data_IF_172251639455
#
_entry.id   IF_172251639455
#
_cell.length_a   1.000
_cell.length_b   1.000
_cell.length_c   1.000
_cell.angle_alpha   90.00
_cell.angle_beta   90.00
_cell.angle_gamma   90.00
#
_symmetry.space_group_name_H-M   'P 1'
#
loop_
_entity.id
_entity.type
_entity.pdbx_description
1 polymer ?
#
# COMPACT_ATOMS: atom_id res chain seq x y z
N UNK A 1 -26.58 1.00 -29.62
CA UNK A 1 -26.59 0.38 -28.43
C UNK A 1 -26.75 0.43 -27.13
N UNK A 2 -25.37 1.92 -26.87
CA UNK A 2 -26.20 2.77 -25.24
C UNK A 2 -27.38 2.62 -24.80
N UNK A 3 -28.28 2.95 -25.57
CA UNK A 3 -29.79 3.20 -25.26
C UNK A 3 -30.45 2.07 -24.86
N UNK A 4 -30.07 1.07 -24.88
CA UNK A 4 -30.55 -0.06 -23.98
C UNK A 4 -30.10 -0.56 -22.24
N UNK A 5 -29.09 -0.29 -22.52
CA UNK A 5 -28.55 -0.06 -20.91
C UNK A 5 -28.55 1.02 -20.24
N UNK A 6 -29.02 2.09 -20.41
CA UNK A 6 -29.42 3.15 -20.00
C UNK A 6 -31.02 2.88 -19.48
N UNK A 7 -31.63 2.60 -20.29
CA UNK A 7 -33.39 2.13 -20.18
C UNK A 7 -33.43 0.86 -19.23
N UNK A 8 -32.72 0.24 -19.00
CA UNK A 8 -32.63 -0.80 -18.10
C UNK A 8 -31.83 -0.34 -16.39
N UNK A 9 -30.70 0.25 -16.69
CA UNK A 9 -30.50 1.23 -15.55
C UNK A 9 -31.80 1.94 -14.90
N UNK A 10 -32.10 2.42 -15.66
CA UNK A 10 -33.53 3.25 -15.41
C UNK A 10 -34.10 2.26 -14.51
N UNK A 11 -34.89 1.53 -15.03
CA UNK A 11 -35.61 0.59 -14.24
C UNK A 11 -35.03 -0.23 -12.83
N UNK A 12 -33.75 -0.33 -13.07
CA UNK A 12 -32.91 -0.84 -11.49
C UNK A 12 -32.85 0.17 -10.59
N UNK A 13 -32.25 1.42 -11.05
CA UNK A 13 -32.84 2.85 -10.46
C UNK A 13 -33.57 3.31 -9.52
N UNK A 14 -35.06 2.80 -10.38
CA UNK A 14 -36.21 3.14 -9.86
C UNK A 14 -36.62 2.41 -8.86
N UNK A 15 -36.27 0.65 -9.38
CA UNK A 15 -36.60 -0.60 -7.94
C UNK A 15 -35.94 -0.26 -6.80
N UNK A 16 -34.32 0.43 -6.86
CA UNK A 16 -33.57 0.67 -5.73
C UNK A 16 -34.21 1.92 -4.74
N UNK A 17 -34.69 2.69 -5.28
CA UNK A 17 -35.57 3.94 -4.73
C UNK A 17 -36.70 3.64 -4.31
N UNK A 18 -37.69 2.84 -4.69
CA UNK A 18 -38.52 2.29 -4.67
C UNK A 18 -38.55 1.11 -3.20
N UNK A 19 -37.77 0.73 -3.43
CA UNK A 19 -37.16 -0.20 -2.11
C UNK A 19 -36.91 0.54 -0.83
N UNK A 20 -36.08 1.62 -1.30
CA UNK A 20 -35.83 2.56 -0.43
C UNK A 20 -37.01 3.77 0.85
N UNK A 21 -37.61 4.30 -0.36
CA UNK A 21 -39.24 4.67 -0.40
C UNK A 21 -40.05 3.60 0.78
N UNK A 22 -39.85 2.58 0.45
CA UNK A 22 -40.76 1.10 1.25
C UNK A 22 -40.17 1.26 2.49
N UNK A 23 -38.80 0.78 2.85
CA UNK A 23 -38.17 1.00 4.11
C UNK A 23 -38.01 2.31 4.93
N UNK A 24 -38.19 3.43 4.91
CA UNK A 24 -38.28 4.54 5.39
C UNK A 24 -39.68 4.79 5.45
N UNK A 25 -40.42 4.53 4.73
CA UNK A 25 -42.11 4.34 5.27
C UNK A 25 -42.26 3.55 6.84
N UNK A 26 -41.77 1.85 6.79
CA UNK A 26 -41.64 1.45 7.79
C UNK A 26 -40.97 1.72 9.19
N UNK A 27 -40.14 2.48 8.87
CA UNK A 27 -39.28 3.11 9.76
C UNK A 27 -39.14 4.02 11.20
N UNK A 28 -40.88 4.92 10.77
CA UNK A 28 -41.62 5.17 11.61
C UNK A 28 -42.24 4.10 12.79
N UNK A 29 -41.72 2.83 12.96
CA UNK A 29 -42.24 1.55 13.92
C UNK A 29 -41.08 0.78 13.99
N UNK A 30 -40.00 1.21 13.93
CA UNK A 30 -38.86 1.09 14.49
C UNK A 30 -37.58 1.37 14.54
N UNK A 31 -36.85 1.35 15.37
CA UNK A 31 -35.63 2.41 15.57
C UNK A 31 -34.17 1.56 15.17
N UNK A 32 -34.17 1.96 13.55
CA UNK A 32 -32.92 1.41 12.78
C UNK A 32 -32.65 2.80 12.48
N UNK A 33 -31.22 2.52 12.37
CA UNK A 33 -30.15 3.87 11.51
C UNK A 33 -30.57 3.98 10.11
N UNK A 34 -30.86 5.16 10.00
CA UNK A 34 -30.81 5.70 8.39
C UNK A 34 -29.98 5.14 7.61
N UNK A 35 -28.75 5.14 8.18
CA UNK A 35 -27.67 4.52 7.40
C UNK A 35 -27.87 3.12 6.96
N UNK A 36 -27.91 2.61 7.67
CA UNK A 36 -28.21 1.17 7.47
C UNK A 36 -29.44 0.92 6.65
N UNK A 37 -30.33 1.58 6.69
CA UNK A 37 -31.40 0.88 5.91
C UNK A 37 -30.88 1.23 3.93
N UNK A 38 -29.91 1.62 3.97
CA UNK A 38 -29.65 1.61 2.78
C UNK A 38 -28.68 1.08 2.09
N UNK A 39 -28.05 0.38 3.08
CA UNK A 39 -27.10 -1.04 2.91
C UNK A 39 -27.37 -1.84 1.91
N UNK A 40 -28.47 -2.67 2.30
CA UNK A 40 -29.09 -3.80 1.64
C UNK A 40 -29.44 -3.57 -0.03
N UNK A 41 -30.36 -2.23 -0.21
CA UNK A 41 -30.70 -1.82 -1.15
C UNK A 41 -29.43 -1.46 -2.23
N UNK A 42 -28.19 -0.76 -1.98
CA UNK A 42 -27.14 -0.25 -2.20
C UNK A 42 -26.28 -1.71 -3.15
N UNK A 43 -26.19 -2.77 -1.74
CA UNK A 43 -25.72 -3.95 -2.35
C UNK A 43 -26.31 -4.73 -3.45
N UNK A 44 -27.81 -4.79 -3.56
CA UNK A 44 -28.68 -5.02 -4.91
C UNK A 44 -28.32 -4.32 -5.98
N UNK A 45 -28.22 -2.84 -5.58
CA UNK A 45 -27.88 -2.27 -6.82
C UNK A 45 -26.74 -2.57 -7.62
N UNK A 46 -25.99 -2.20 -7.07
CA UNK A 46 -24.08 -3.12 -7.22
C UNK A 46 -24.58 -3.77 -7.51
N UNK A 47 -25.15 -4.93 -7.90
CA UNK A 47 -25.17 -6.55 -8.06
C UNK A 47 -26.03 -6.58 -9.81
N UNK A 48 -26.70 -6.02 -9.54
CA UNK A 48 -27.51 -5.99 -10.66
C UNK A 48 -26.94 -4.96 -11.75
N UNK A 49 -25.96 -4.20 -10.96
CA UNK A 49 -25.39 -3.01 -12.53
C UNK A 49 -24.13 -3.99 -12.36
N UNK A 50 -23.63 -4.87 -12.16
CA UNK A 50 -22.93 -5.78 -12.60
C UNK A 50 -23.09 -6.69 -13.35
N UNK A 51 -24.19 -7.23 -13.20
CA UNK A 51 -24.72 -8.19 -14.18
C UNK A 51 -25.29 -7.05 -15.55
N UNK A 52 -25.49 -5.90 -15.45
CA UNK A 52 -25.64 -5.24 -16.31
C UNK A 52 -24.51 -4.61 -17.41
N UNK A 53 -23.05 -4.48 -16.84
CA UNK A 53 -22.12 -4.24 -17.16
C UNK A 53 -21.39 -5.76 -17.63
N UNK A 54 -21.85 -6.57 -17.05
CA UNK A 54 -20.43 -7.85 -17.48
C UNK A 54 -19.51 -8.09 -16.56
N UNK A 55 -19.74 -7.72 -15.45
CA UNK A 55 -18.73 -7.53 -13.97
C UNK A 55 -19.49 -8.27 -12.94
N UNK A 56 -18.05 -9.14 -12.80
CA UNK A 56 -18.39 -10.13 -11.73
C UNK A 56 -18.07 -9.18 -10.31
N UNK A 57 -19.43 -8.58 -9.49
CA UNK A 57 -19.59 -7.66 -8.62
C UNK A 57 -19.92 -8.33 -7.52
N UNK A 58 -18.71 -8.10 -6.32
CA UNK A 58 -19.00 -8.78 -5.33
C UNK A 58 -19.18 -7.08 -3.95
N UNK A 59 -20.65 -6.93 -3.30
CA UNK A 59 -19.88 -5.80 -2.46
C UNK A 59 -20.06 -6.65 -0.99
N UNK A 60 -19.35 -6.53 -0.03
CA UNK A 60 -19.17 -6.85 1.15
C UNK A 60 -19.68 -5.70 1.99
N UNK A 61 -20.78 -6.14 2.88
CA UNK A 61 -21.04 -5.59 4.06
C UNK A 61 -21.18 -5.63 5.15
N UNK A 62 -20.27 -5.16 6.22
CA UNK A 62 -19.76 -5.27 7.17
C UNK A 62 -21.36 -5.04 8.43
N UNK A 63 -22.27 -6.33 8.51
CA UNK A 63 -22.98 -6.60 9.55
C UNK A 63 -22.37 -6.62 10.40
N UNK A 64 -22.49 -5.93 11.44
CA UNK A 64 -21.95 -5.66 12.95
C UNK A 64 -20.66 -6.35 13.59
N UNK A 65 -19.80 -5.35 13.69
CA UNK A 65 -19.03 -5.49 14.71
C UNK A 65 -18.92 -3.62 15.40
N UNK A 66 -19.84 -3.82 16.26
CA UNK A 66 -19.85 -2.38 17.23
C UNK A 66 -18.48 -1.82 17.58
N UNK A 67 -16.94 -2.79 17.85
CA UNK A 67 -16.22 -1.89 18.23
C UNK A 67 -14.93 -1.51 16.97
N UNK A 68 -14.52 -1.44 16.42
CA UNK A 68 -13.72 -0.71 15.56
C UNK A 68 -14.21 0.60 14.12
N UNK A 69 -14.03 1.68 15.11
CA UNK A 69 -14.01 3.01 14.27
C UNK A 69 -13.40 2.95 13.03
N UNK A 70 -13.54 2.45 11.79
CA UNK A 70 -12.57 2.31 10.72
C UNK A 70 -12.44 2.18 9.55
N UNK A 71 -13.70 1.77 9.00
CA UNK A 71 -13.91 0.54 7.96
C UNK A 71 -14.95 1.33 6.98
N UNK A 72 -14.76 1.91 5.73
CA UNK A 72 -16.01 2.30 4.89
C UNK A 72 -16.84 1.47 4.95
N UNK A 73 -18.20 1.61 4.85
CA UNK A 73 -19.52 1.12 4.86
C UNK A 73 -19.38 -0.10 3.92
N UNK A 74 -19.08 -0.18 2.51
CA UNK A 74 -18.60 -0.53 1.48
C UNK A 74 -17.03 -1.03 1.06
N UNK A 75 -16.89 -2.06 1.22
CA UNK A 75 -15.45 -2.66 0.08
C UNK A 75 -16.18 -3.66 -1.25
N UNK A 76 -16.13 -2.76 -2.50
CA UNK A 76 -16.60 -3.53 -3.60
C UNK A 76 -15.57 -3.83 -4.61
N UNK A 77 -15.53 -5.20 -4.79
CA UNK A 77 -14.50 -5.76 -5.85
C UNK A 77 -15.24 -6.55 -7.16
N UNK A 78 -14.40 -6.43 -7.89
CA UNK A 78 -14.92 -6.55 -9.29
C UNK A 78 -13.75 -8.02 -9.95
N UNK A 79 -14.21 -9.18 -10.13
CA UNK A 79 -13.29 -10.63 -10.24
C UNK A 79 -12.42 -10.83 -8.73
N UNK A 80 -12.64 -10.99 -7.65
CA UNK A 80 -12.55 -10.69 -6.55
C UNK A 80 -11.11 -10.04 -6.21
N UNK A 81 -11.10 -8.69 -7.28
CA UNK A 81 -10.28 -7.25 -6.96
C UNK A 81 -10.82 -6.15 -6.38
N UNK A 82 -10.52 -5.68 -5.14
CA UNK A 82 -11.08 -4.85 -4.81
C UNK A 82 -11.39 -3.35 -5.56
N UNK A 83 -11.89 -2.95 -6.14
CA UNK A 83 -12.32 -1.74 -7.19
C UNK A 83 -12.15 -0.36 -6.32
N UNK A 84 -12.89 -0.48 -5.29
CA UNK A 84 -12.82 1.17 -4.08
C UNK A 84 -13.69 0.67 -3.38
N UNK A 85 -14.44 1.44 -2.77
CA UNK A 85 -15.29 1.53 -1.22
C UNK A 85 -16.22 3.00 -1.47
N UNK A 86 -17.55 2.37 -0.99
CA UNK A 86 -18.62 3.05 -0.83
C UNK A 86 -18.57 3.22 0.31
N UNK A 87 -18.85 4.76 1.12
CA UNK A 87 -18.93 5.41 2.31
C UNK A 87 -20.32 6.45 2.25
N UNK A 88 -21.36 5.65 3.17
CA UNK A 88 -22.33 6.34 3.21
C UNK A 88 -23.07 7.18 4.58
N UNK A 89 -23.87 7.92 4.06
CA UNK A 89 -24.66 9.09 5.32
C UNK A 89 -26.34 8.70 5.13
N UNK A 90 -26.69 9.29 6.33
CA UNK A 90 -28.33 9.14 6.24
C UNK A 90 -28.50 10.31 5.25
N UNK A 91 -29.94 9.93 4.90
CA UNK A 91 -30.51 10.65 3.40
C UNK A 91 -30.60 12.06 3.64
N UNK A 92 -30.50 12.48 4.72
CA UNK A 92 -30.97 13.85 5.47
C UNK A 92 -29.72 14.72 5.20
N UNK A 93 -28.51 14.10 5.82
CA UNK A 93 -27.01 14.51 5.46
C UNK A 93 -26.63 15.00 4.09
N UNK A 94 -25.57 16.14 4.43
CA UNK A 94 -24.88 16.86 3.26
C UNK A 94 -23.69 15.65 3.24
N UNK A 95 -23.31 15.20 1.58
CA UNK A 95 -22.02 14.44 1.50
C UNK A 95 -20.90 15.46 1.24
N UNK A 96 -21.03 16.78 0.96
CA UNK A 96 -19.99 17.40 0.63
C UNK A 96 -18.55 17.70 1.70
N UNK A 97 -17.45 17.19 1.61
CA UNK A 97 -16.63 17.61 2.79
C UNK A 97 -16.39 18.35 2.90
N UNK A 98 -16.78 19.89 2.72
CA UNK A 98 -16.68 21.07 3.25
C UNK A 98 -17.24 21.43 4.01
N UNK A 99 -18.58 20.50 4.18
CA UNK A 99 -19.83 20.84 5.13
C UNK A 99 -19.45 19.97 6.13
N UNK A 100 -18.24 18.84 5.68
CA UNK A 100 -18.36 18.45 7.61
C UNK A 100 -18.08 18.87 9.05
N UNK A 101 -18.52 18.70 9.91
CA UNK A 101 -18.28 18.74 11.40
C UNK A 101 -18.03 17.64 12.37
N UNK A 102 -17.28 17.90 13.45
CA UNK A 102 -17.05 16.72 14.34
C UNK A 102 -16.72 15.04 13.63
N UNK A 103 -17.56 14.04 13.63
CA UNK A 103 -17.35 12.69 13.13
C UNK A 103 -17.52 13.10 12.06
N UNK A 104 -18.00 13.52 11.32
CA UNK A 104 -18.30 13.31 9.59
C UNK A 104 -16.93 13.76 9.52
N UNK A 105 -16.13 14.86 9.72
CA UNK A 105 -14.98 15.13 9.34
C UNK A 105 -13.97 14.76 9.57
N UNK A 106 -13.99 13.72 10.81
CA UNK A 106 -13.21 13.09 11.02
C UNK A 106 -12.70 11.48 10.42
N UNK A 107 -13.91 11.05 9.80
CA UNK A 107 -14.29 9.68 9.26
C UNK A 107 -13.57 10.55 7.80
N UNK A 108 -14.49 11.44 7.11
CA UNK A 108 -13.70 11.87 5.69
C UNK A 108 -11.90 12.16 5.73
N UNK A 109 -11.69 12.69 6.98
CA UNK A 109 -9.90 12.96 6.80
C UNK A 109 -9.03 11.27 7.17
N UNK A 110 -9.83 10.17 7.55
CA UNK A 110 -9.42 8.88 7.32
C UNK A 110 -9.17 8.35 6.08
N UNK A 111 -10.54 8.93 5.53
CA UNK A 111 -11.21 8.18 4.19
C UNK A 111 -10.67 8.62 2.86
N UNK A 112 -10.57 10.30 2.98
CA UNK A 112 -10.24 11.31 2.08
C UNK A 112 -9.04 10.52 0.58
N UNK A 113 -7.82 9.97 0.97
CA UNK A 113 -6.88 9.28 0.75
C UNK A 113 -7.12 8.07 0.22
N UNK A 114 -8.40 7.16 0.19
CA UNK A 114 -8.49 6.23 -0.93
C UNK A 114 -8.51 6.46 -2.17
N UNK A 115 -8.20 5.19 -2.88
CA UNK A 115 -7.51 5.73 -4.17
C UNK A 115 -9.22 5.66 -5.22
N UNK A 116 -10.06 5.05 -4.94
CA UNK A 116 -11.47 5.29 -5.64
C UNK A 116 -12.52 4.90 -3.92
N UNK A 117 -13.32 6.13 -4.11
CA UNK A 117 -14.13 6.49 -3.28
C UNK A 117 -15.51 6.92 -3.37
N UNK A 118 -16.44 6.70 -3.21
CA UNK A 118 -18.29 6.95 -3.23
C UNK A 118 -18.74 7.41 -2.31
N UNK A 119 -18.94 8.64 -2.17
CA UNK A 119 -19.60 8.99 -0.88
C UNK A 119 -20.97 9.37 -1.17
N UNK A 120 -21.67 8.54 -0.59
CA UNK A 120 -23.66 8.99 -1.04
C UNK A 120 -24.51 8.82 0.60
N UNK A 121 -25.53 9.30 0.01
CA UNK A 121 -26.50 9.95 1.07
C UNK A 121 -27.84 8.84 0.14
N UNK A 122 -27.88 8.08 -0.69
CA UNK A 122 -28.82 7.48 -1.23
C UNK A 122 -29.17 8.72 -2.40
N UNK A 123 -29.39 10.19 -2.42
CA UNK A 123 -29.93 11.03 -3.28
C UNK A 123 -29.19 11.21 -3.83
N UNK A 124 -27.23 11.98 -3.54
CA UNK A 124 -26.71 12.48 -3.70
C UNK A 124 -25.26 11.74 -4.37
N UNK A 125 -24.84 11.25 -5.18
CA UNK A 125 -23.56 11.06 -5.32
C UNK A 125 -22.24 11.68 -5.84
N UNK A 126 -20.72 11.61 -4.88
CA UNK A 126 -20.09 12.00 -5.24
C UNK A 126 -18.72 10.70 -5.29
N UNK A 127 -17.83 10.57 -6.61
CA UNK A 127 -16.74 10.30 -6.70
C UNK A 127 -15.31 11.32 -6.44
N UNK A 128 -14.87 10.51 -5.27
CA UNK A 128 -13.35 10.74 -5.29
C UNK A 128 -12.40 9.64 -5.49
N UNK A 129 -11.18 10.71 -5.67
CA UNK A 129 -9.91 9.76 -6.25
C UNK A 129 -8.83 10.47 -5.30
N UNK A 130 -8.09 9.89 -4.16
CA UNK A 130 -6.74 10.36 -3.35
C UNK A 130 -7.41 11.97 -3.22
N UNK A 131 -8.71 11.72 -2.43
CA UNK A 131 -8.89 13.39 -1.53
C UNK A 131 -9.46 14.39 -2.63
N UNK A 132 -9.67 13.88 -3.85
CA UNK A 132 -9.80 15.08 -4.96
C UNK A 132 -11.47 14.39 -5.78
N UNK A 133 -11.84 15.36 -5.93
CA UNK A 133 -13.17 15.09 -6.24
C UNK A 133 -13.41 14.69 -8.01
N UNK A 134 -13.68 13.37 -8.58
CA UNK A 134 -13.82 13.42 -9.75
C UNK A 134 -15.33 13.34 -10.47
N UNK A 135 -15.28 14.13 -11.46
CA UNK A 135 -16.67 15.02 -12.32
C UNK A 135 -17.64 15.80 -11.43
N UNK A 136 -18.85 15.49 -12.06
CA UNK A 136 -19.68 16.73 -10.75
C UNK A 136 -20.42 15.66 -9.54
N UNK A 137 -21.17 16.17 -8.90
CA UNK A 137 -22.32 15.46 -7.97
C UNK A 137 -23.77 14.79 -8.74
N UNK A 138 -23.92 13.94 -8.66
CA UNK A 138 -25.14 13.66 -8.93
C UNK A 138 -26.13 13.86 -8.21
N UNK A 139 -27.17 14.44 -8.62
CA UNK A 139 -28.34 14.71 -7.63
C UNK A 139 -29.51 13.98 -7.77
N UNK A 140 -30.46 13.16 -7.24
CA UNK A 140 -32.10 12.95 -7.98
C UNK A 140 -32.08 13.97 -7.92
N UNK A 141 -33.73 13.86 -8.21
CA UNK A 141 -34.68 14.61 -8.98
C UNK A 141 -36.06 15.31 -7.65
N UNK A 142 -35.76 14.52 -6.38
CA UNK A 142 -36.59 14.53 -5.53
C UNK A 142 -35.98 13.66 -4.34
N UNK A 143 -36.33 12.89 -2.99
CA UNK A 143 -36.18 12.58 -2.29
C UNK A 143 -36.54 11.04 -2.52
N UNK A 144 -35.36 10.37 -2.22
CA UNK A 144 -35.69 8.99 -2.46
C UNK A 144 -36.53 7.91 -1.01
N UNK A 145 -36.26 8.95 -0.47
CA UNK A 145 -37.00 8.40 1.13
C UNK A 145 -38.43 8.87 0.88
N UNK A 146 -38.80 9.66 -0.08
CA UNK A 146 -40.59 10.34 0.10
C UNK A 146 -41.45 9.52 -1.02
N UNK A 147 -40.71 9.78 -2.49
CA UNK A 147 -41.40 10.24 -3.45
C UNK A 147 -40.36 8.92 -4.14
N UNK A 148 -39.70 7.66 -3.62
CA UNK A 148 -39.44 6.84 -4.37
C UNK A 148 -39.04 6.49 -5.97
N UNK A 149 -39.63 5.49 -6.73
CA UNK A 149 -38.94 5.91 -7.86
C UNK A 149 -39.47 7.58 -9.24
N UNK A 150 -40.11 7.88 -8.56
CA UNK A 150 -40.62 9.43 -9.02
C UNK A 150 -39.20 10.60 -8.84
N UNK A 151 -38.42 10.46 -8.12
CA UNK A 151 -37.01 10.87 -7.59
C UNK A 151 -36.38 10.33 -9.20
N UNK A 152 -36.03 9.70 -9.49
CA UNK A 152 -35.56 9.10 -10.71
C UNK A 152 -35.76 9.75 -12.02
N UNK A 153 -34.91 9.95 -12.55
CA UNK A 153 -35.36 10.36 -13.86
C UNK A 153 -33.55 9.76 -14.84
N UNK A 154 -34.26 10.03 -16.53
CA UNK A 154 -33.54 9.31 -17.19
C UNK A 154 -32.26 9.46 -17.42
N UNK A 155 -31.90 11.34 -17.37
CA UNK A 155 -30.66 12.25 -17.34
C UNK A 155 -30.11 11.68 -15.86
N UNK A 156 -30.66 11.94 -14.60
CA UNK A 156 -30.04 10.92 -13.55
C UNK A 156 -29.42 9.47 -13.11
N UNK A 157 -30.19 8.60 -14.08
CA UNK A 157 -29.97 7.21 -14.13
C UNK A 157 -28.83 7.35 -14.86
N UNK A 158 -28.61 7.76 -16.07
CA UNK A 158 -27.46 7.82 -16.99
C UNK A 158 -26.72 8.22 -16.70
N UNK A 159 -26.69 9.42 -15.87
CA UNK A 159 -25.41 10.09 -14.92
C UNK A 159 -24.60 9.11 -14.20
N UNK A 160 -25.43 8.41 -13.03
CA UNK A 160 -25.18 7.77 -12.11
C UNK A 160 -24.47 6.33 -13.02
N UNK A 161 -25.11 5.87 -14.02
CA UNK A 161 -24.52 4.35 -14.79
C UNK A 161 -22.66 4.89 -15.61
N UNK A 162 -23.45 6.32 -15.33
CA UNK A 162 -21.45 6.59 -16.05
C UNK A 162 -20.77 6.65 -15.00
N UNK A 163 -21.17 7.35 -13.72
CA UNK A 163 -19.87 7.20 -12.64
C UNK A 163 -20.16 5.77 -11.95
N UNK A 164 -20.91 4.91 -12.18
CA UNK A 164 -20.46 3.96 -11.78
C UNK A 164 -20.15 2.95 -12.46
N UNK A 165 -19.92 3.06 -13.62
CA UNK A 165 -19.06 2.28 -14.84
C UNK A 165 -17.16 2.95 -14.69
N UNK A 166 -17.25 4.31 -14.27
CA UNK A 166 -15.76 4.99 -14.13
C UNK A 166 -15.22 4.05 -13.00
N UNK A 167 -16.03 4.13 -12.05
CA UNK A 167 -15.50 3.57 -10.37
C UNK A 167 -15.68 1.94 -10.22
N UNK A 168 -16.55 1.24 -11.43
CA UNK A 168 -16.25 -0.26 -11.37
C UNK A 168 -14.64 -0.35 -12.40
N UNK A 169 -14.91 -0.09 -13.29
CA UNK A 169 -13.97 -0.04 -14.34
C UNK A 169 -12.57 0.59 -13.82
N UNK A 170 -12.17 1.49 -12.87
CA UNK A 170 -11.56 2.12 -12.71
C UNK A 170 -10.01 0.93 -12.38
N UNK A 171 -9.30 0.90 -12.87
CA UNK A 171 -7.91 0.43 -12.99
C UNK A 171 -7.11 1.37 -11.85
N UNK A 172 -6.32 0.74 -10.96
CA UNK A 172 -5.18 1.73 -10.52
C UNK A 172 -4.42 1.88 -11.38
N UNK A 173 -4.16 3.16 -11.40
CA UNK A 173 -3.16 4.02 -12.35
C UNK A 173 -1.62 3.17 -11.89
N UNK A 174 -1.06 2.20 -11.88
CA UNK A 174 -0.33 1.51 -11.54
C UNK A 174 1.05 2.15 -11.92
N UNK A 175 2.35 2.68 -10.47
CA UNK A 175 2.72 3.82 -10.61
C UNK A 175 3.77 2.93 -11.36
N UNK A 176 4.64 4.56 -12.60
CA UNK A 176 5.81 3.33 -13.53
C UNK A 176 6.84 4.34 -13.13
N UNK A 177 7.08 4.68 -11.73
CA UNK A 177 8.31 5.54 -11.25
C UNK A 177 7.90 5.09 -9.66
N UNK A 178 9.55 5.05 -9.44
CA UNK A 178 9.57 4.94 -7.53
C UNK A 178 8.85 5.72 -6.96
N UNK A 179 9.10 7.50 -7.28
CA UNK A 179 8.64 8.32 -6.57
C UNK A 179 7.38 8.19 -6.63
N UNK A 180 6.16 7.60 -7.56
CA UNK A 180 5.30 7.50 -7.65
C UNK A 180 4.77 6.46 -6.85
N UNK A 181 5.29 5.32 -6.95
CA UNK A 181 5.00 4.27 -6.00
C UNK A 181 5.40 4.68 -4.33
N UNK A 182 6.38 5.21 -4.11
CA UNK A 182 6.39 6.03 -2.81
C UNK A 182 5.20 6.81 -2.03
N UNK A 183 4.83 7.61 -2.64
CA UNK A 183 3.68 8.13 -2.63
C UNK A 183 2.22 7.50 -2.80
N UNK A 184 2.34 6.19 -3.17
CA UNK A 184 0.86 5.69 -3.56
C UNK A 184 0.99 4.68 -1.96
N UNK A 185 1.69 3.87 -1.80
CA UNK A 185 2.10 3.16 -0.53
C UNK A 185 2.51 3.60 0.93
N UNK A 186 3.04 5.24 0.86
CA UNK A 186 2.86 5.91 1.95
C UNK A 186 1.50 6.15 2.98
N UNK A 187 0.28 6.16 2.33
CA UNK A 187 -0.68 6.47 2.99
C UNK A 187 -1.02 5.16 3.43
N UNK A 188 -1.16 4.17 2.88
CA UNK A 188 -1.40 2.72 3.16
C UNK A 188 -0.82 2.04 4.33
N UNK A 189 0.61 3.01 4.25
CA UNK A 189 1.26 1.97 5.60
C UNK A 189 1.06 2.83 6.51
N UNK A 190 0.84 4.26 6.49
CA UNK A 190 -0.04 4.97 7.40
C UNK A 190 -0.92 4.16 7.99
N UNK A 191 -2.24 4.01 7.56
CA UNK A 191 -3.35 3.49 7.72
C UNK A 191 -3.15 2.00 8.53
N UNK A 192 -1.87 1.01 7.64
CA UNK A 192 -1.76 0.13 8.80
C UNK A 192 -1.12 0.13 9.96
N UNK A 193 0.01 1.08 10.07
CA UNK A 193 0.57 2.06 11.37
C UNK A 193 -0.97 2.36 12.45
N UNK A 194 -1.70 2.99 11.81
CA UNK A 194 -2.93 3.68 12.69
C UNK A 194 -3.42 2.56 13.11
N UNK A 195 -4.18 1.21 12.47
CA UNK A 195 -5.05 0.31 12.38
C UNK A 195 -4.06 -0.23 13.93
N UNK A 196 -2.40 -0.75 13.72
CA UNK A 196 -1.83 -0.94 14.69
C UNK A 196 -2.23 -0.68 16.04
N UNK A 197 -1.44 0.72 15.86
CA UNK A 197 -1.55 1.13 17.12
C UNK A 197 -3.30 1.12 18.25
N UNK A 198 -4.19 1.57 17.30
CA UNK A 198 -5.63 1.11 17.76
C UNK A 198 -5.92 -0.33 18.10
N UNK A 199 -5.11 -0.89 17.65
CA UNK A 199 -5.27 -2.81 18.01
C UNK A 199 -3.89 -2.56 19.56
N UNK A 200 -3.30 -2.21 19.39
CA UNK A 200 -2.05 -1.89 20.91
C UNK A 200 -3.07 -1.80 22.28
N UNK A 201 -4.01 -1.03 21.91
CA UNK A 201 -4.95 -0.08 23.22
C UNK A 201 -5.99 -1.20 23.60
N UNK A 202 -5.68 -1.90 23.14
CA UNK A 202 -6.76 -3.39 23.63
C UNK A 202 -5.16 -4.25 24.65
N UNK A 203 -5.31 -4.96 25.45
CA UNK A 203 -4.40 -5.49 25.83
C UNK A 203 -4.56 -6.92 25.80
N UNK A 204 -5.22 -7.20 25.57
CA UNK A 204 -5.99 -9.09 25.29
C UNK A 204 -5.55 -9.13 23.62
N UNK A 205 -5.37 -8.00 22.71
CA UNK A 205 -5.24 -8.14 21.55
C UNK A 205 -4.11 -8.93 20.94
N UNK A 206 -4.14 -9.95 19.63
CA UNK A 206 -2.54 -10.69 19.57
C UNK A 206 -1.76 -9.92 19.19
N UNK A 207 -1.89 -8.43 18.58
CA UNK A 207 -0.98 -7.40 18.22
C UNK A 207 -0.24 -7.10 19.36
N UNK A 208 -0.83 -6.95 21.04
CA UNK A 208 -0.65 -6.66 22.28
C UNK A 208 0.77 -7.75 22.19
N UNK A 209 0.26 -9.00 22.28
CA UNK A 209 0.61 -10.32 22.91
C UNK A 209 2.30 -9.81 22.05
N UNK A 210 2.06 -9.95 20.51
CA UNK A 210 2.79 -9.76 19.49
C UNK A 210 3.72 -8.68 19.79
N UNK A 211 3.66 -7.65 20.15
CA UNK A 211 4.44 -6.44 20.28
C UNK A 211 5.84 -6.41 21.56
N UNK A 212 4.75 -7.14 22.62
CA UNK A 212 5.39 -7.66 23.52
C UNK A 212 6.88 -8.41 23.78
N UNK A 213 6.52 -9.47 22.65
CA UNK A 213 7.20 -10.53 22.10
C UNK A 213 8.54 -9.26 21.37
N UNK A 214 8.10 -9.04 20.54
CA UNK A 214 9.06 -8.32 19.37
C UNK A 214 10.12 -7.36 20.14
N UNK A 215 9.54 -6.79 21.22
CA UNK A 215 9.88 -5.87 22.41
C UNK A 215 11.05 -6.79 23.16
N UNK A 216 10.48 -7.72 23.50
CA UNK A 216 11.75 -8.32 24.36
C UNK A 216 12.50 -9.14 23.79
N UNK A 217 12.88 -9.15 22.26
CA UNK A 217 13.79 -10.06 21.52
C UNK A 217 14.36 -8.83 20.55
N UNK A 218 14.06 -8.05 20.40
CA UNK A 218 14.80 -6.66 19.38
C UNK A 218 15.18 -5.56 19.84
N UNK A 219 13.78 -5.10 20.60
CA UNK A 219 13.86 -3.21 20.71
C UNK A 219 12.74 -3.31 22.29
N UNK A 220 14.09 -3.34 23.54
CA UNK A 220 13.45 -3.49 24.81
C UNK A 220 12.87 -2.02 25.49
N UNK A 221 13.29 -1.31 24.31
CA UNK A 221 12.93 0.52 24.95
C UNK A 221 12.19 0.86 23.87
N UNK A 222 11.78 -0.02 22.88
CA UNK A 222 10.49 0.87 21.35
C UNK A 222 9.18 0.95 22.64
N UNK A 223 8.61 2.28 22.31
CA UNK A 223 7.13 2.36 22.60
C UNK A 223 5.88 1.82 21.70
N UNK A 224 4.79 2.15 21.85
CA UNK A 224 3.47 1.29 20.79
C UNK A 224 3.74 2.23 19.95
N UNK A 225 4.46 3.70 20.11
CA UNK A 225 4.38 4.01 18.08
C UNK A 225 5.67 3.30 17.65
N UNK A 226 6.60 2.98 17.82
CA UNK A 226 7.93 2.88 16.91
C UNK A 226 7.71 1.40 17.14
N UNK A 227 6.91 0.72 17.60
CA UNK A 227 6.47 -0.34 17.36
C UNK A 227 5.50 -0.65 16.13
N UNK A 228 4.31 0.04 16.30
CA UNK A 228 3.53 -0.17 15.19
C UNK A 228 4.28 0.52 13.78
N UNK A 229 5.60 1.56 13.86
CA UNK A 229 6.11 2.27 13.00
C UNK A 229 6.69 1.10 12.37
N UNK A 230 7.50 0.48 12.89
CA UNK A 230 8.50 -0.77 12.90
C UNK A 230 7.72 -1.91 11.74
N UNK A 231 6.44 -1.77 12.32
CA UNK A 231 5.61 -2.89 12.17
C UNK A 231 5.15 -2.83 10.45
N UNK A 232 4.79 -1.51 10.67
CA UNK A 232 4.05 -1.00 9.01
C UNK A 232 4.88 -0.99 8.06
N UNK A 233 6.05 -0.03 8.40
CA UNK A 233 7.37 -0.83 7.39
C UNK A 233 7.81 -1.93 6.72
N UNK A 234 7.95 -2.60 8.04
CA UNK A 234 8.85 -4.39 7.55
C UNK A 234 7.93 -4.94 6.83
N UNK A 235 6.31 -4.68 7.43
CA UNK A 235 5.26 -5.38 5.97
C UNK A 235 5.18 -4.69 4.87
N UNK A 236 4.96 -3.49 5.16
CA UNK A 236 4.74 -3.07 3.52
C UNK A 236 6.56 -3.50 2.47
N UNK A 237 7.45 -3.21 3.16
CA UNK A 237 8.90 -3.15 2.44
C UNK A 237 9.30 -5.03 2.49
N UNK A 238 8.68 -5.62 2.88
CA UNK A 238 8.91 -7.51 2.97
C UNK A 238 8.36 -7.68 1.58
N UNK A 239 6.94 -7.09 1.48
CA UNK A 239 5.34 -7.60 0.67
C UNK A 239 6.60 -6.97 -0.91
N UNK A 240 7.01 -5.63 -0.90
CA UNK A 240 7.60 -4.91 -1.51
C UNK A 240 8.88 -6.16 -2.37
N UNK A 241 9.38 -6.56 -1.61
CA UNK A 241 10.71 -7.06 -1.95
C UNK A 241 9.94 -8.30 -2.26
N UNK A 242 9.13 -8.85 -2.04
CA UNK A 242 8.57 -10.37 -2.33
C UNK A 242 8.10 -10.04 -4.11
N UNK A 243 7.49 -9.10 -3.90
CA UNK A 243 7.17 -8.46 -5.27
C UNK A 243 8.49 -8.52 -6.56
N UNK A 244 9.17 -7.90 -6.00
CA UNK A 244 10.15 -7.96 -6.81
C UNK A 244 11.57 -9.67 -6.90
N UNK A 245 11.01 -9.59 -6.18
CA UNK A 245 12.13 -11.02 -5.98
C UNK A 245 10.85 -12.23 -6.89
N UNK A 246 9.75 -11.58 -7.75
CA UNK A 246 9.29 -12.15 -8.31
C UNK A 246 7.82 -13.45 -7.70
N UNK A 247 7.23 -12.92 -6.77
CA UNK A 247 6.39 -13.10 -5.77
C UNK A 247 4.79 -12.77 -7.40
N UNK A 248 4.27 -13.81 -7.72
CA UNK A 248 2.80 -13.96 -8.46
C UNK A 248 2.06 -13.50 -6.96
N UNK A 249 2.06 -13.88 -5.93
CA UNK A 249 1.09 -13.67 -5.33
C UNK A 249 1.26 -13.56 -3.71
N UNK A 250 0.94 -12.63 -3.16
CA UNK A 250 1.40 -11.81 -2.16
C UNK A 250 0.82 -12.19 -0.95
N UNK A 251 0.09 -12.90 -1.01
CA UNK A 251 -0.86 -13.69 0.53
C UNK A 251 0.79 -13.66 1.70
N UNK A 252 0.90 -13.53 3.03
CA UNK A 252 2.22 -13.62 3.74
C UNK A 252 2.60 -15.23 3.41
N UNK A 253 1.83 -16.17 3.86
CA UNK A 253 2.96 -17.44 3.30
C UNK A 253 3.27 -17.31 2.09
N UNK A 254 3.02 -16.54 1.14
CA UNK A 254 3.73 -17.05 -0.12
C UNK A 254 5.07 -15.82 -0.45
N UNK A 255 4.30 -14.82 0.10
CA UNK A 255 5.43 -13.97 0.28
C UNK A 255 7.11 -14.16 1.20
N UNK A 256 6.53 -15.03 2.06
CA UNK A 256 7.67 -15.61 3.21
C UNK A 256 8.22 -16.36 2.50
N UNK A 257 7.70 -17.53 1.76
CA UNK A 257 7.95 -18.55 1.44
C UNK A 257 9.53 -17.65 -0.22
N UNK A 258 8.79 -16.90 -0.85
CA UNK A 258 9.35 -16.08 -1.82
C UNK A 258 10.56 -16.06 -1.09
N UNK A 259 10.80 -14.57 -0.39
CA UNK A 259 12.10 -14.07 0.02
C UNK A 259 13.17 -14.64 1.28
N UNK A 260 12.54 -15.86 1.36
CA UNK A 260 13.23 -16.40 2.07
C UNK A 260 14.54 -17.20 1.93
N UNK A 261 14.37 -17.17 0.60
CA UNK A 261 15.85 -17.68 -0.39
C UNK A 261 16.61 -16.99 -1.16
N UNK A 262 16.98 -15.60 -0.14
CA UNK A 262 17.91 -14.82 -0.16
C UNK A 262 17.78 -13.79 0.96
N UNK A 263 16.30 -13.62 1.57
CA UNK A 263 16.57 -13.03 3.26
C UNK A 263 15.69 -13.42 4.58
N UNK A 264 16.59 -14.24 4.81
CA UNK A 264 16.00 -14.82 5.77
C UNK A 264 15.56 -13.97 6.85
N UNK A 265 16.60 -12.84 7.59
CA UNK A 265 15.93 -12.12 8.66
C UNK A 265 14.78 -11.59 7.88
N UNK A 266 14.31 -10.57 7.19
CA UNK A 266 13.03 -10.12 7.11
C UNK A 266 11.93 -11.71 6.39
N UNK A 267 12.31 -12.35 5.81
CA UNK A 267 11.39 -14.22 6.07
C UNK A 267 10.66 -14.18 7.25
N UNK A 268 11.93 -14.12 8.84
CA UNK A 268 11.27 -14.71 9.80
C UNK A 268 10.64 -13.28 10.43
N UNK A 269 10.95 -12.11 10.10
CA UNK A 269 10.36 -10.88 10.37
C UNK A 269 8.56 -10.97 10.28
N UNK A 270 8.83 -10.87 8.41
CA UNK A 270 7.32 -11.30 7.93
C UNK A 270 6.42 -12.43 8.49
N UNK A 271 6.95 -13.66 8.83
CA UNK A 271 6.73 -14.53 9.37
C UNK A 271 5.90 -14.26 11.19
N UNK A 272 6.24 -13.45 11.51
CA UNK A 272 6.14 -13.03 13.19
C UNK A 272 4.78 -12.32 12.80
N UNK A 273 5.07 -11.33 12.18
CA UNK A 273 3.89 -10.80 11.45
C UNK A 273 2.79 -10.62 10.85
N UNK A 274 2.85 -12.39 10.57
CA UNK A 274 2.05 -12.20 9.94
C UNK A 274 1.18 -13.91 10.58
N UNK A 275 0.99 -13.64 11.59
CA UNK A 275 0.26 -14.49 12.75
C UNK A 275 -1.49 -14.01 11.75
N UNK A 276 -2.03 -15.61 12.13
CA UNK A 276 -3.39 -15.22 11.11
C UNK A 276 -4.26 -14.34 12.62
N UNK A 277 -4.27 -14.91 13.96
CA UNK A 277 -5.25 -13.84 14.65
C UNK A 277 -4.79 -12.36 15.09
N UNK A 278 -3.31 -12.62 14.90
CA UNK A 278 -3.67 -10.80 14.68
C UNK A 278 -3.81 -10.07 13.38
N UNK A 279 -3.45 -10.71 12.03
CA UNK A 279 -3.96 -10.35 10.97
C UNK A 279 -5.39 -9.85 11.00
N UNK A 280 -6.16 -10.80 11.74
CA UNK A 280 -8.01 -10.28 11.55
C UNK A 280 -8.37 -8.58 12.17
N UNK A 281 -7.22 -8.56 12.82
CA UNK A 281 -7.74 -6.57 13.09
C UNK A 281 -6.94 -5.35 12.15
N UNK A 282 -6.36 -6.20 11.74
CA UNK A 282 -5.52 -5.23 10.46
C UNK A 282 -5.37 -5.45 9.10
N UNK A 283 -6.78 -6.34 8.98
CA UNK A 283 -7.05 -6.90 7.67
C UNK A 283 -7.07 -6.46 6.27
N UNK A 284 -8.07 -4.98 7.03
CA UNK A 284 -8.16 -4.01 5.46
C UNK A 284 -6.64 -3.26 5.28
N UNK A 285 -5.98 -2.48 6.15
CA UNK A 285 -4.91 -2.23 5.12
C UNK A 285 -3.60 -3.57 4.50
N UNK A 286 -3.81 -4.68 5.15
CA UNK A 286 -3.19 -5.79 5.17
C UNK A 286 -3.06 -5.74 3.24
N UNK A 287 -4.50 -6.32 3.11
CA UNK A 287 -5.22 -7.07 1.92
C UNK A 287 -5.11 -5.60 1.03
N UNK A 288 -5.41 -4.44 1.12
CA UNK A 288 -4.93 -3.15 0.50
C UNK A 288 -3.29 -3.12 0.30
N UNK A 289 -2.26 -3.82 0.86
CA UNK A 289 -1.25 -3.29 0.52
C UNK A 289 -1.05 -4.49 -0.33
N UNK A 290 -0.53 -5.73 -0.27
CA UNK A 290 -1.13 -6.79 -1.18
C UNK A 290 -1.38 -6.56 -1.85
N UNK A 291 -2.36 -6.31 -2.57
CA UNK A 291 -3.22 -6.27 -3.58
C UNK A 291 -2.37 -4.97 -4.37
N UNK A 292 -2.00 -3.99 -4.06
CA UNK A 292 -1.35 -2.54 -4.62
C UNK A 292 -0.02 -3.38 -4.85
N UNK A 293 0.54 -4.06 -3.86
CA UNK A 293 1.86 -4.26 -4.51
C UNK A 293 1.28 -5.32 -5.44
N UNK A 294 0.84 -6.00 -5.37
CA UNK A 294 0.84 -7.03 -6.79
C UNK A 294 0.82 -6.44 -8.20
N UNK A 295 -0.27 -5.44 -7.73
CA UNK A 295 -0.76 -5.01 -9.35
C UNK A 295 0.93 -4.16 -9.98
N UNK A 296 1.52 -3.82 -8.88
CA UNK A 296 3.00 -2.93 -9.61
C UNK A 296 3.83 -3.87 -10.93
N UNK A 297 3.92 -2.96 -12.11
CA UNK A 297 4.49 -3.59 -13.60
C UNK A 297 5.96 -3.67 -12.52
N UNK A 298 6.75 -4.65 -12.04
CA UNK A 298 8.36 -4.78 -11.89
C UNK A 298 8.93 -4.35 -13.00
N UNK A 299 8.71 -4.59 -14.20
CA UNK A 299 9.62 -4.26 -15.99
C UNK A 299 9.13 -2.34 -15.77
N UNK A 300 8.44 -2.24 -15.96
CA UNK A 300 8.23 -0.89 -15.92
C UNK A 300 8.99 -0.10 -14.71
N UNK A 301 9.36 -0.24 -13.72
CA UNK A 301 10.19 0.33 -12.57
C UNK A 301 11.49 -0.05 -12.42
N UNK A 302 11.93 -0.96 -13.30
CA UNK A 302 13.17 -1.18 -13.54
C UNK A 302 13.96 -0.93 -14.98
N UNK A 303 13.10 -0.30 -16.15
CA UNK A 303 13.16 0.17 -17.14
C UNK A 303 14.51 0.98 -17.87
N UNK A 304 15.26 1.77 -16.10
CA UNK A 304 16.09 2.76 -16.32
C UNK A 304 17.26 2.42 -16.94
N UNK A 305 18.22 3.06 -18.05
CA UNK A 305 19.92 2.71 -18.04
C UNK A 305 20.58 3.63 -17.42
N UNK A 306 19.95 4.70 -16.28
CA UNK A 306 21.00 5.70 -15.99
C UNK A 306 21.38 5.71 -14.03
N UNK A 307 20.58 5.11 -13.72
CA UNK A 307 20.37 5.21 -11.95
C UNK A 307 19.54 4.71 -11.62
N UNK A 308 20.26 3.94 -10.36
CA UNK A 308 19.06 2.93 -9.70
C UNK A 308 17.96 3.63 -8.86
N UNK A 309 16.82 3.03 -9.49
CA UNK A 309 15.29 3.73 -8.94
C UNK A 309 15.33 3.18 -7.77
N UNK A 310 15.02 2.34 -7.33
CA UNK A 310 15.08 2.17 -5.90
C UNK A 310 16.12 2.73 -4.95
N UNK A 311 17.44 3.26 -4.94
CA UNK A 311 18.40 4.06 -3.86
C UNK A 311 17.64 5.33 -3.59
N UNK A 312 16.65 6.15 -3.85
CA UNK A 312 16.25 6.97 -3.28
C UNK A 312 15.00 6.90 -2.95
N UNK A 313 14.21 5.55 -3.36
CA UNK A 313 12.99 5.24 -3.03
C UNK A 313 12.28 5.33 -1.32
N UNK A 314 13.52 4.80 -0.31
CA UNK A 314 13.36 4.96 0.81
C UNK A 314 13.37 6.36 1.22
N UNK A 315 13.68 7.40 0.69
CA UNK A 315 13.88 8.66 1.05
C UNK A 315 12.67 9.41 0.69
N UNK A 316 12.16 9.29 -0.69
CA UNK A 316 11.21 9.53 -1.18
C UNK A 316 9.86 8.76 -0.29
N UNK A 317 9.58 7.54 0.09
CA UNK A 317 8.75 6.95 1.07
C UNK A 317 8.79 7.72 2.20
N UNK A 318 9.82 7.98 2.76
CA UNK A 318 9.97 8.61 4.41
C UNK A 318 9.51 10.01 4.25
N UNK A 319 9.53 10.74 2.92
CA UNK A 319 9.03 12.10 2.95
C UNK A 319 7.49 11.84 2.66
N UNK A 320 7.10 10.82 2.08
CA UNK A 320 5.69 11.14 1.82
C UNK A 320 4.50 10.41 3.24
N UNK A 321 5.89 9.11 3.79
CA UNK A 321 5.16 8.54 4.97
C UNK A 321 5.10 9.37 6.13
N UNK A 322 6.39 9.77 6.85
CA UNK A 322 6.85 10.56 7.83
C UNK A 322 7.89 11.51 7.79
N UNK A 323 7.57 12.68 7.17
CA UNK A 323 8.73 13.88 6.72
C UNK A 323 9.98 14.06 8.30
N UNK A 324 8.99 14.27 9.14
CA UNK A 324 9.27 14.14 10.92
C UNK A 324 10.68 13.75 11.01
N UNK A 325 10.04 12.00 11.06
CA UNK A 325 10.76 11.05 11.00
C UNK A 325 12.27 10.76 10.06
N UNK A 326 11.98 10.93 8.78
CA UNK A 326 12.70 11.66 8.26
C UNK A 326 13.97 12.67 8.05
N UNK A 327 13.34 13.57 8.94
CA UNK A 327 14.32 14.52 9.07
C UNK A 327 15.19 14.25 10.42
N UNK A 328 14.70 13.41 11.85
CA UNK A 328 15.28 12.72 13.08
C UNK A 328 15.70 12.24 12.55
N UNK A 329 15.63 11.14 12.08
CA UNK A 329 16.25 9.64 10.91
C UNK A 329 17.91 10.26 10.52
N UNK A 330 17.77 10.93 9.89
CA UNK A 330 18.93 11.73 8.96
C UNK A 330 19.06 10.74 7.46
N UNK A 331 17.60 10.16 7.12
CA UNK A 331 17.80 9.93 5.95
C UNK A 331 17.94 10.63 4.85
N UNK A 332 19.13 10.37 4.09
CA UNK A 332 19.36 11.34 3.19
C UNK A 332 20.49 10.43 2.28
N UNK A 333 20.52 10.37 1.09
CA UNK A 333 21.54 9.69 0.41
C UNK A 333 22.59 10.21 0.20
N UNK A 334 23.86 9.60 0.04
CA UNK A 334 24.80 10.06 -0.13
C UNK A 334 25.19 10.49 -1.90
N UNK A 335 25.53 11.08 -2.09
CA UNK A 335 25.56 11.51 -4.04
C UNK A 335 26.89 10.06 -4.61
N UNK A 336 26.52 9.57 -5.31
CA UNK A 336 26.91 8.48 -6.22
C UNK A 336 28.77 8.57 -6.51
N UNK A 337 28.64 10.12 -6.48
CA UNK A 337 30.15 10.62 -6.91
C UNK A 337 31.05 10.78 -5.85
N UNK A 338 30.67 11.51 -4.69
CA UNK A 338 31.60 11.25 -3.58
C UNK A 338 31.67 9.72 -2.87
N UNK A 339 30.47 8.34 -3.15
CA UNK A 339 30.59 6.91 -2.79
C UNK A 339 32.05 6.56 -3.59
N UNK A 340 31.98 6.65 -5.32
CA UNK A 340 32.65 6.29 -5.98
C UNK A 340 34.10 6.77 -5.76
N UNK A 341 34.37 8.51 -5.97
CA UNK A 341 35.44 9.25 -5.45
C UNK A 341 35.83 8.52 -3.65
N UNK A 342 35.27 8.07 -2.78
CA UNK A 342 36.20 7.43 -1.33
C UNK A 342 36.52 6.19 -1.65
N UNK A 343 35.49 5.12 -2.22
CA UNK A 343 35.52 3.63 -2.91
C UNK A 343 37.42 3.78 -3.59
N UNK A 344 37.58 4.60 -4.35
CA UNK A 344 38.57 4.94 -5.37
C UNK A 344 39.53 5.08 -4.36
N UNK A 345 39.49 6.10 -3.54
CA UNK A 345 41.11 6.52 -2.77
C UNK A 345 41.42 5.50 -1.98
N UNK A 346 40.32 4.58 -0.88
CA UNK A 346 40.77 3.25 -0.26
C UNK A 346 41.31 2.15 -1.30
N UNK A 347 40.39 2.30 -2.32
CA UNK A 347 40.93 0.95 -3.46
C UNK A 347 42.98 1.38 -3.79
N UNK A 348 42.80 2.69 -4.25
CA UNK A 348 44.22 2.97 -4.51
C UNK A 348 45.20 2.76 -2.97
N UNK A 349 45.05 3.20 -1.52
CA UNK A 349 45.76 2.97 -1.00
C UNK A 349 45.86 1.30 -0.07
N UNK A 350 45.18 0.62 -0.23
CA UNK A 350 44.95 -1.02 -0.63
C UNK A 350 45.96 -1.41 -1.37
N UNK A 351 46.16 -0.75 -2.61
CA UNK A 351 46.60 -1.46 -3.76
C UNK A 351 48.31 -0.98 -3.21
N UNK A 352 48.51 0.45 -2.94
CA UNK A 352 49.91 1.13 -2.79
C UNK A 352 50.47 0.72 -1.63
N UNK A 353 49.82 0.54 -0.66
CA UNK A 353 49.96 0.98 0.64
C UNK A 353 49.83 -0.67 1.72
N UNK A 354 49.16 -1.31 1.20
CA UNK A 354 48.95 -2.67 2.05
C UNK A 354 48.87 -4.28 1.35
N UNK A 355 49.59 -4.10 0.06
CA UNK A 355 49.56 -5.17 -1.16
C UNK A 355 48.48 -6.04 -1.65
N UNK A 356 47.28 -4.97 -1.28
CA UNK A 356 45.89 -5.82 -1.52
C UNK A 356 45.43 -5.21 -3.20
N UNK A 357 46.34 -5.92 -3.81
CA UNK A 357 46.28 -5.71 -5.52
C UNK A 357 45.22 -5.48 -6.03
N UNK A 358 43.77 -6.53 -5.33
CA UNK A 358 42.52 -6.15 -5.88
C UNK A 358 41.61 -5.51 -4.95
N UNK A 359 42.15 -4.56 -4.18
CA UNK A 359 41.73 -3.80 -3.41
C UNK A 359 40.24 -4.55 -2.34
N UNK A 360 39.12 -4.36 -2.96
CA UNK A 360 38.00 -4.71 -2.01
C UNK A 360 37.65 -6.27 -2.00
N UNK A 361 38.42 -6.73 -3.07
CA UNK A 361 37.74 -7.94 -3.19
C UNK A 361 39.17 -9.28 -2.95
N UNK A 362 40.20 -8.79 -2.54
CA UNK A 362 41.28 -9.28 -1.69
C UNK A 362 40.80 -9.84 -0.55
N UNK A 363 41.41 -11.32 -0.27
CA UNK A 363 41.45 -12.21 0.48
C UNK A 363 41.86 -11.44 1.73
N UNK A 364 42.62 -10.76 1.97
CA UNK A 364 43.27 -10.44 3.23
C UNK A 364 42.18 -9.35 3.79
N UNK A 365 41.60 -8.18 2.53
CA UNK A 365 40.66 -7.40 3.11
C UNK A 365 39.48 -8.10 3.84
N UNK A 366 39.02 -7.21 5.03
CA UNK A 366 37.57 -7.30 5.57
C UNK A 366 37.18 -5.66 5.31
N UNK A 367 36.28 -5.71 4.77
CA UNK A 367 35.42 -4.19 5.09
C UNK A 367 33.95 -3.99 5.47
N UNK A 368 33.77 -3.34 6.45
CA UNK A 368 32.79 -2.78 7.21
C UNK A 368 32.37 -1.70 7.05
N UNK A 369 30.90 -1.43 6.95
CA UNK A 369 30.01 -0.32 6.86
C UNK A 369 28.98 -0.50 7.62
N UNK A 370 29.54 0.09 8.52
CA UNK A 370 28.27 0.20 10.12
C UNK A 370 27.09 1.32 9.62
N UNK A 371 26.89 1.66 9.01
CA UNK A 371 25.76 2.40 8.64
C UNK A 371 25.64 2.07 7.27
N UNK A 372 25.15 0.73 6.71
CA UNK A 372 25.38 0.97 5.23
C UNK A 372 24.36 1.52 4.14
N UNK A 373 22.77 1.58 5.14
CA UNK A 373 22.13 2.20 4.29
C UNK A 373 21.31 1.18 3.82
N UNK A 374 21.15 2.18 2.24
CA UNK A 374 20.92 0.86 0.80
C UNK A 374 22.20 -0.11 0.31
N UNK A 375 22.97 0.13 1.01
CA UNK A 375 23.96 -0.77 0.80
C UNK A 375 25.25 -0.21 -0.14
N UNK A 376 24.83 0.87 -0.78
CA UNK A 376 25.85 1.97 -1.95
C UNK A 376 27.33 1.35 -1.90
N UNK A 377 27.69 1.71 -0.78
CA UNK A 377 28.81 1.93 0.05
C UNK A 377 29.70 0.34 -0.65
N UNK A 378 29.00 -0.72 0.11
CA UNK A 378 29.19 -2.04 -0.35
C UNK A 378 29.56 -2.55 -1.26
N UNK A 379 28.55 -2.40 -2.34
CA UNK A 379 28.18 -2.65 -3.66
C UNK A 379 29.04 -1.88 -4.85
N UNK A 380 29.00 -0.23 -4.60
CA UNK A 380 30.68 0.26 -5.31
C UNK A 380 31.61 0.22 -5.06
N UNK A 381 32.14 -0.47 -4.16
CA UNK A 381 33.48 -1.36 -3.62
C UNK A 381 33.63 -2.55 -4.28
N UNK A 382 32.49 -3.86 -3.88
CA UNK A 382 32.16 -4.74 -4.73
C UNK A 382 32.73 -4.67 -5.84
N UNK A 383 32.27 -3.87 -6.92
CA UNK A 383 31.91 -3.71 -8.49
C UNK A 383 33.47 -3.27 -8.88
N UNK A 384 34.37 -2.35 -8.08
CA UNK A 384 35.44 -1.80 -8.10
C UNK A 384 36.38 -3.30 -8.26
N UNK A 385 36.25 -3.65 -7.23
CA UNK A 385 37.61 -4.81 -7.07
C UNK A 385 37.44 -5.60 -8.13
N UNK A 386 35.92 -5.78 -8.25
CA UNK A 386 35.77 -6.76 -9.52
C UNK A 386 35.78 -6.65 -11.10
N UNK A 387 35.74 -5.61 -11.09
CA UNK A 387 36.32 -4.77 -12.70
C UNK A 387 37.85 -4.59 -12.69
N UNK A 388 38.13 -4.27 -11.73
CA UNK A 388 39.98 -4.73 -11.14
C UNK A 388 40.69 -5.59 -11.59
N UNK A 389 39.81 -6.61 -10.81
CA UNK A 389 40.18 -8.36 -11.05
C UNK A 389 40.04 -8.73 -12.85
N UNK A 390 38.82 -8.17 -13.13
CA UNK A 390 38.57 -9.02 -14.46
C UNK A 390 39.38 -8.20 -15.70
N UNK A 391 39.40 -7.02 -15.57
CA UNK A 391 40.64 -6.21 -16.46
C UNK A 391 42.25 -7.11 -16.48
N UNK A 392 42.44 -7.29 -15.01
CA UNK A 392 43.98 -7.78 -14.99
C UNK A 392 43.92 -9.90 -15.31
N UNK A 393 42.98 -10.58 -14.81
CA UNK A 393 42.98 -11.80 -14.68
C UNK A 393 41.70 -12.46 -15.71
N UNK A 394 40.80 -11.60 -16.48
CA UNK A 394 39.61 -12.25 -17.22
C UNK A 394 38.62 -12.24 -15.90
N UNK A 395 37.39 -11.67 -17.39
CA UNK A 395 36.37 -11.74 -16.71
C UNK A 395 35.62 -13.50 -16.06
N UNK A 396 36.22 -14.62 -16.38
CA UNK A 396 36.03 -15.86 -15.50
C UNK A 396 36.24 -15.70 -13.91
N UNK A 397 37.47 -14.72 -13.66
CA UNK A 397 37.87 -14.82 -11.86
C UNK A 397 36.90 -13.96 -11.37
N UNK A 398 36.01 -13.35 -12.27
CA UNK A 398 34.53 -12.13 -11.33
C UNK A 398 33.85 -13.28 -10.14
N UNK A 399 33.89 -14.17 -10.42
CA UNK A 399 32.62 -15.38 -9.77
C UNK A 399 33.59 -15.56 -8.12
N UNK A 400 34.92 -16.28 -8.40
CA UNK A 400 35.71 -16.22 -7.29
C UNK A 400 35.87 -15.23 -5.90
N UNK A 401 36.28 -14.00 -6.92
CA UNK A 401 36.61 -12.86 -6.67
C UNK A 401 35.14 -12.34 -5.58
N UNK A 402 33.81 -12.51 -6.18
CA UNK A 402 32.79 -12.25 -5.52
C UNK A 402 32.61 -13.10 -4.39
N UNK A 403 33.14 -14.61 -4.26
CA UNK A 403 32.65 -15.58 -3.41
C UNK A 403 33.59 -15.23 -2.02
N UNK A 404 34.89 -14.34 -2.28
CA UNK A 404 36.30 -14.42 -1.44
C UNK A 404 35.49 -12.80 -0.61
N UNK A 405 35.42 -12.10 -1.54
CA UNK A 405 34.42 -10.89 -1.24
C UNK A 405 33.22 -10.61 0.15
N UNK A 406 32.64 -11.75 -0.47
CA UNK A 406 31.19 -12.19 0.49
C UNK A 406 31.58 -12.58 1.81
N UNK A 407 32.39 -13.31 1.84
CA UNK A 407 32.91 -13.77 3.26
C UNK A 407 33.55 -12.74 4.41
N UNK A 408 34.05 -11.23 3.47
CA UNK A 408 35.19 -10.86 3.70
C UNK A 408 34.30 -9.27 4.59
N UNK A 409 32.62 -9.17 3.56
CA UNK A 409 32.02 -7.96 3.83
C UNK A 409 30.94 -7.83 4.48
N UNK A 410 31.24 -7.05 5.49
CA UNK A 410 29.88 -7.01 6.57
C UNK A 410 28.94 -5.55 6.35
N UNK A 411 28.16 -5.47 6.43
CA UNK A 411 27.32 -4.06 6.73
C UNK A 411 26.14 -4.27 7.71
N UNK A 412 25.98 -3.11 8.37
CA UNK A 412 24.94 -3.21 9.48
C UNK A 412 23.70 -1.63 9.01
N UNK A 413 22.94 -2.27 9.52
CA UNK A 413 21.86 -0.95 9.26
C UNK A 413 20.73 -1.46 10.10
N UNK A 414 20.06 -0.12 10.55
CA UNK A 414 19.27 -0.37 11.40
C UNK A 414 17.43 -0.19 11.42
N UNK A 415 17.21 0.72 10.01
CA UNK A 415 16.22 0.89 9.36
C UNK A 415 16.03 -0.45 8.53
N UNK A 416 14.43 -0.63 9.13
CA UNK A 416 14.12 -1.86 7.70
C UNK A 416 13.92 -1.24 6.06
N UNK A 417 13.82 -0.40 5.79
CA UNK A 417 13.50 -0.05 4.56
C UNK A 417 15.18 0.14 3.64
N UNK A 418 15.85 0.81 4.42
CA UNK A 418 17.25 1.08 3.60
C UNK A 418 17.43 -0.75 3.61
N UNK A 419 17.50 -1.83 4.44
CA UNK A 419 17.68 -3.09 5.24
C UNK A 419 17.12 -4.07 3.88
N UNK A 420 15.71 -3.43 3.35
CA UNK A 420 15.36 -3.99 2.36
C UNK A 420 15.63 -3.52 1.31
N UNK A 421 15.86 -2.15 0.70
CA UNK A 421 16.81 -1.99 -0.63
C UNK A 421 17.84 -2.81 -0.45
N UNK A 422 18.62 -2.61 0.13
CA UNK A 422 20.15 -3.46 0.58
C UNK A 422 20.05 -4.46 -0.44
N UNK A 423 19.32 -5.34 -0.19
CA UNK A 423 18.33 -6.95 -0.20
C UNK A 423 17.94 -7.10 -1.43
N UNK A 424 17.39 -5.93 -2.05
CA UNK A 424 17.03 -5.94 -3.93
C UNK A 424 17.62 -7.03 -4.82
N UNK A 425 17.43 -7.86 -5.64
CA UNK A 425 17.52 -8.39 -6.10
C UNK A 425 18.91 -7.61 -7.25
N UNK A 426 20.03 -7.73 -7.50
CA UNK A 426 20.99 -7.37 -8.85
C UNK A 426 20.09 -6.41 -10.11
N UNK A 427 18.48 -7.31 -10.56
CA UNK A 427 18.70 -6.87 -11.40
C UNK A 427 17.69 -5.38 -11.33
N UNK A 428 17.55 -5.60 -10.36
CA UNK A 428 16.89 -4.53 -9.47
C UNK A 428 17.85 -3.03 -9.46
N UNK A 429 18.85 -3.59 -9.31
CA UNK A 429 20.04 -2.43 -9.18
C UNK A 429 20.86 -2.27 -10.41
N UNK A 430 20.82 -0.77 -10.52
CA UNK A 430 21.61 -0.30 -11.96
C UNK A 430 22.82 0.32 -11.04
N UNK A 431 23.99 0.07 -11.41
CA UNK A 431 25.33 0.31 -11.04
C UNK A 431 26.62 0.56 -12.05
#
# INVERSE_FOLDING_TARGET
MTTNADDKFLSILQQFATEIAGKFSLSTVLDFSPEDQLKSPLEKLLKQTGELLQLDINAVTEVQEKTLSGKPDFGVTVKSLLVGHIELKAPEKKINPRSFKGNDKQQWEKFANLPNLIYSNGNSWNLYRTGEKVGKTINFSGDITADGSEAITPQNASALLTMLRDFLQWQHIVPSTPKALAAMLAPICRLLRTNVLTALEEPESNLTMLAQDWRRYFFPDADDKQFADAYAQTLTYALLLAKFSGADDLSLPQAVKTIRKGHNLLADALKILGDDLAREQIDVSVSLLERLISAIDVSALTKREDEDPWLYFYEDFLAEYDPKMRKERGVYYTPIPVIQTQVRLVAELLAESFDAEFSFVDKNVVTLDPACGTGTYILTALQHGLEQIAAARGEGMRVSAATTAAANIHAFEILVGPYAVAHLPPSCKIF
#
